data_IF_999627514059
#
_entry.id   IF_999627514059
#
_cell.length_a   1.000
_cell.length_b   1.000
_cell.length_c   1.000
_cell.angle_alpha   90.00
_cell.angle_beta   90.00
_cell.angle_gamma   90.00
#
_symmetry.space_group_name_H-M   'P 1'
#
loop_
_entity.id
_entity.type
_entity.pdbx_description
1 polymer ?
#
# COMPACT_ATOMS: atom_id res chain seq x y z
N UNK A 1 16.80 23.94 0.57
CA UNK A 1 16.47 22.96 1.75
C UNK A 1 15.71 22.11 1.41
N UNK A 2 14.10 22.62 0.65
CA UNK A 2 13.19 22.00 0.81
C UNK A 2 13.16 20.49 -0.76
N UNK A 3 14.63 21.23 -1.02
CA UNK A 3 14.62 20.34 -2.69
C UNK A 3 14.96 19.01 -1.75
N UNK A 4 16.24 19.42 -1.07
CA UNK A 4 17.00 18.05 -0.57
C UNK A 4 16.06 16.54 0.30
N UNK A 5 15.04 17.80 0.82
CA UNK A 5 13.74 16.88 1.75
C UNK A 5 12.62 16.10 1.28
N UNK A 6 12.32 16.78 -0.43
CA UNK A 6 11.48 16.24 -1.55
C UNK A 6 12.75 15.04 -2.10
N UNK A 7 13.67 14.48 -2.33
CA UNK A 7 14.54 13.68 -2.54
C UNK A 7 14.71 13.23 -1.88
N UNK A 8 14.94 13.34 -0.52
CA UNK A 8 14.55 11.93 0.57
C UNK A 8 13.41 11.36 0.53
N UNK A 9 12.44 12.20 0.19
CA UNK A 9 10.90 11.79 0.28
C UNK A 9 10.84 10.56 -0.80
N UNK A 10 11.27 10.95 -2.23
CA UNK A 10 11.10 9.82 -3.00
C UNK A 10 12.04 8.87 -2.71
N UNK A 11 13.43 9.19 -2.23
CA UNK A 11 14.24 7.64 -1.64
C UNK A 11 13.41 6.86 -0.85
N UNK A 12 12.78 6.96 -0.08
CA UNK A 12 12.25 6.45 1.09
C UNK A 12 10.87 6.04 0.55
N UNK A 13 10.20 6.52 -0.32
CA UNK A 13 9.08 6.35 -0.83
C UNK A 13 9.46 4.95 -1.97
N UNK A 14 10.56 5.21 -2.74
CA UNK A 14 10.98 3.80 -3.42
C UNK A 14 11.40 2.80 -2.81
N UNK A 15 12.13 2.97 -1.59
CA UNK A 15 12.37 2.52 -0.83
C UNK A 15 11.35 1.09 -0.62
N UNK A 16 10.60 2.18 0.17
CA UNK A 16 9.38 1.13 0.90
C UNK A 16 8.55 1.02 -0.14
N UNK A 17 7.90 1.20 -1.36
CA UNK A 17 7.69 0.50 -1.99
C UNK A 17 8.44 -1.03 -2.81
N UNK A 18 9.53 -0.84 -3.05
CA UNK A 18 10.35 -2.27 -3.41
C UNK A 18 10.74 -3.21 -2.33
N UNK A 19 10.56 -1.90 -1.17
CA UNK A 19 10.82 -3.57 0.19
C UNK A 19 9.50 -3.88 0.57
N UNK A 20 8.66 -3.70 0.39
CA UNK A 20 7.14 -4.03 1.01
C UNK A 20 6.48 -4.97 -0.06
N UNK A 21 6.95 -4.62 -1.52
CA UNK A 21 6.31 -5.40 -2.43
C UNK A 21 7.41 -5.53 -3.53
N UNK A 22 8.21 -6.71 -3.80
CA UNK A 22 9.17 -6.81 -4.58
C UNK A 22 9.14 -6.55 -5.67
N UNK A 23 9.72 -5.71 -6.99
CA UNK A 23 9.21 -5.48 -8.02
C UNK A 23 9.23 -6.94 -9.29
N UNK A 24 9.84 -8.31 -8.71
CA UNK A 24 9.46 -9.28 -9.48
C UNK A 24 7.68 -9.80 -9.35
N UNK A 25 7.75 -9.91 -7.91
CA UNK A 25 6.08 -10.07 -7.53
C UNK A 25 5.33 -8.98 -8.44
N UNK A 26 5.69 -7.98 -7.81
CA UNK A 26 4.73 -6.49 -8.59
C UNK A 26 4.34 -6.91 -10.07
N UNK A 27 5.59 -7.23 -11.01
CA UNK A 27 5.48 -7.57 -11.95
C UNK A 27 4.56 -8.37 -12.65
N UNK A 28 4.63 -9.77 -11.58
CA UNK A 28 3.64 -10.93 -11.66
C UNK A 28 1.92 -10.73 -11.46
N UNK A 29 2.19 -9.23 -10.80
CA UNK A 29 0.48 -9.14 -10.09
C UNK A 29 0.29 -8.40 -11.27
N UNK A 30 1.20 -7.84 -12.81
CA UNK A 30 0.87 -7.11 -13.40
C UNK A 30 -0.53 -6.13 -13.73
N UNK A 31 -0.88 -5.39 -12.36
CA UNK A 31 -2.29 -4.71 -12.38
C UNK A 31 -2.81 -3.77 -13.38
N UNK A 32 -3.79 -3.87 -13.56
CA UNK A 32 -4.57 -3.20 -14.20
C UNK A 32 -5.58 -1.85 -13.37
N UNK A 33 -6.34 -1.05 -14.34
CA UNK A 33 -7.43 -0.15 -13.35
C UNK A 33 -8.34 -1.17 -13.26
N UNK A 34 -8.61 -2.12 -13.47
CA UNK A 34 -9.79 -3.23 -13.75
C UNK A 34 -9.47 -4.31 -12.36
N UNK A 35 -7.61 -4.14 -12.10
CA UNK A 35 -7.98 -5.38 -10.48
C UNK A 35 -8.86 -4.99 -9.68
N UNK A 36 -9.66 -6.50 -9.19
CA UNK A 36 -10.66 -6.20 -8.59
C UNK A 36 -9.89 -6.17 -6.11
N UNK A 37 -10.51 -5.96 -5.78
CA UNK A 37 -10.10 -6.47 -4.98
C UNK A 37 -10.02 -7.91 -4.13
N UNK A 38 -10.42 -8.45 -5.18
CA UNK A 38 -10.08 -9.97 -4.34
C UNK A 38 -8.97 -10.22 -4.97
N UNK A 39 -8.66 -10.09 -6.35
CA UNK A 39 -6.87 -9.83 -6.57
C UNK A 39 -5.99 -9.49 -5.55
N UNK A 40 -6.28 -8.02 -5.85
CA UNK A 40 -5.58 -7.47 -4.88
C UNK A 40 -5.00 -8.37 -2.71
N UNK A 41 -6.14 -8.62 -2.88
CA UNK A 41 -6.59 -10.00 -1.19
C UNK A 41 -5.43 -11.05 -1.94
N UNK A 42 -5.99 -11.67 -2.68
CA UNK A 42 -5.05 -13.29 -2.77
C UNK A 42 -3.64 -12.34 -3.31
N UNK A 43 -3.37 -11.79 -3.99
CA UNK A 43 -1.85 -11.50 -4.29
C UNK A 43 -1.00 -10.88 -3.02
N UNK A 44 -1.85 -9.77 -1.94
CA UNK A 44 -1.09 -9.43 -0.74
C UNK A 44 -0.93 -10.84 0.03
N UNK A 45 -1.86 -11.80 0.21
CA UNK A 45 -1.63 -12.99 1.09
C UNK A 45 -0.50 -13.90 0.63
N UNK A 46 -0.48 -14.00 -1.11
CA UNK A 46 0.50 -14.85 -1.33
C UNK A 46 2.10 -14.11 -1.54
N UNK A 47 2.21 -12.88 -0.72
CA UNK A 47 3.52 -12.43 -0.58
C UNK A 47 3.54 -12.33 1.08
N UNK A 48 3.00 -12.45 1.69
CA UNK A 48 2.25 -12.10 2.83
C UNK A 48 2.61 -10.80 3.49
N UNK A 49 1.75 -9.88 2.71
CA UNK A 49 1.59 -8.73 3.71
C UNK A 49 0.12 -8.20 3.64
N UNK A 50 -0.06 -6.81 3.77
CA UNK A 50 -1.68 -6.75 4.46
C UNK A 50 -2.07 -6.25 2.92
N UNK A 51 -3.50 -6.42 2.12
CA UNK A 51 -3.94 -5.96 1.42
C UNK A 51 -4.07 -4.30 1.25
N UNK A 52 -4.34 -4.06 2.41
CA UNK A 52 -4.22 -2.39 2.58
C UNK A 52 -3.04 -1.78 2.06
N UNK A 53 -1.66 -2.22 2.15
CA UNK A 53 -0.41 -1.64 1.80
C UNK A 53 -0.42 -2.02 0.11
N UNK A 54 -0.99 -3.08 -0.66
CA UNK A 54 -0.95 -3.66 -2.22
C UNK A 54 -1.96 -2.50 -2.82
N UNK A 55 -3.33 -1.98 -1.96
CA UNK A 55 -3.88 -1.30 -2.64
C UNK A 55 -3.57 -0.04 -2.27
N UNK A 56 -3.10 0.76 -1.77
CA UNK A 56 -2.62 2.03 -0.99
C UNK A 56 -1.21 2.80 -2.34
N UNK A 57 -0.59 1.25 -2.89
CA UNK A 57 0.45 1.52 -3.82
C UNK A 57 -0.14 1.84 -5.16
N UNK A 58 -1.16 0.89 -5.18
CA UNK A 58 -1.58 1.12 -6.68
C UNK A 58 -2.53 2.36 -6.90
N UNK A 59 -3.23 2.75 -5.53
CA UNK A 59 -3.68 4.32 -5.94
C UNK A 59 -2.90 5.37 -5.43
N UNK A 60 -1.46 5.17 -5.22
CA UNK A 60 -0.37 6.24 -5.39
C UNK A 60 0.07 6.14 -6.48
N UNK A 61 0.31 5.06 -7.37
CA UNK A 61 0.29 5.27 -8.71
C UNK A 61 -0.31 5.46 -9.70
N UNK A 62 -1.58 5.56 -9.39
CA UNK A 62 -3.00 6.04 -10.13
C UNK A 62 -3.72 5.01 -10.97
N UNK A 63 -3.47 3.56 -10.54
CA UNK A 63 -3.79 2.82 -11.29
C UNK A 63 -5.30 2.47 -10.99
N UNK A 64 -5.63 2.30 -9.69
CA UNK A 64 -7.38 2.59 -9.23
C UNK A 64 -7.17 4.30 -8.62
N UNK A 65 -8.70 4.06 -8.13
CA UNK A 65 -8.91 5.29 -7.79
C UNK A 65 -8.84 5.19 -5.94
N UNK A 66 -8.64 6.49 -5.95
CA UNK A 66 -8.36 6.70 -4.00
C UNK A 66 -9.61 6.25 -3.17
N UNK A 67 -10.82 5.96 -4.04
CA UNK A 67 -12.01 5.46 -3.27
C UNK A 67 -12.40 4.30 -3.22
N UNK A 68 -11.41 3.59 -4.01
CA UNK A 68 -11.94 1.95 -3.76
C UNK A 68 -10.63 0.85 -2.92
N UNK A 69 -11.27 -0.25 -2.65
CA UNK A 69 -10.53 -0.55 -1.35
C UNK A 69 -10.71 -0.26 -0.24
N UNK A 70 -11.54 1.07 0.06
CA UNK A 70 -12.12 1.67 1.35
C UNK A 70 -12.56 0.28 2.88
N UNK A 71 -13.26 -0.97 2.29
CA UNK A 71 -13.03 -2.26 3.13
C UNK A 71 -11.95 -2.88 3.45
N UNK A 72 -10.40 -2.45 2.59
CA UNK A 72 -9.72 -3.16 3.32
C UNK A 72 -8.69 -2.15 4.19
N UNK A 73 -8.99 -1.20 4.91
CA UNK A 73 -8.55 -0.48 5.42
C UNK A 73 -9.53 -1.38 7.28
N UNK A 74 -8.27 -1.50 7.79
CA UNK A 74 -8.24 -1.88 9.12
C UNK A 74 -8.97 -0.39 10.00
N UNK A 75 -9.81 -0.67 10.92
CA UNK A 75 -10.43 0.35 11.61
C UNK A 75 -10.08 0.01 13.22
N UNK A 76 -9.06 0.88 13.43
CA UNK A 76 -8.67 0.41 15.27
C UNK A 76 -9.18 1.52 16.07
N UNK A 77 -9.75 0.97 17.61
CA UNK A 77 -9.83 1.69 18.58
C UNK A 77 -8.88 1.37 19.53
N UNK A 78 -8.41 2.81 19.86
CA UNK A 78 -7.19 2.98 20.98
C UNK A 78 -7.78 3.42 22.10
N UNK A 79 -8.17 3.08 23.46
CA UNK A 79 -8.89 2.38 24.36
C UNK A 79 -7.83 3.32 25.24
N UNK A 80 -7.51 4.22 26.14
CA UNK A 80 -6.75 4.48 26.90
C UNK A 80 -7.41 4.72 28.26
N UNK A 81 -6.56 3.38 29.03
CA UNK A 81 -6.83 2.98 29.90
C UNK A 81 -6.61 4.09 31.04
N UNK A 82 -6.96 5.08 31.62
CA UNK A 82 -6.49 5.52 32.91
C UNK A 82 -6.11 5.15 34.60
N UNK A 83 -4.77 4.99 34.40
CA UNK A 83 -4.68 4.47 35.85
C UNK A 83 -4.12 5.37 36.88
N UNK A 84 -4.84 5.28 37.58
CA UNK A 84 -5.14 6.25 38.94
C UNK A 84 -4.03 5.84 40.01
#
# INVERSE_FOLDING_TARGET
>A
MKDINNKLEIEADKFAMNYLIPPADYKRLAPTKYTSDDEIVEFAKSIGIHPGIVAGRLQHEGIIAQNRCSKLKEKYVIEIKHIA
#
